data_IF_739690628578
#
_entry.id   IF_739690628578
#
_cell.length_a   1.000
_cell.length_b   1.000
_cell.length_c   1.000
_cell.angle_alpha   90.00
_cell.angle_beta   90.00
_cell.angle_gamma   90.00
#
_symmetry.space_group_name_H-M   'P 1'
#
loop_
_entity.id
_entity.type
_entity.pdbx_description
1 polymer ?
#
# COMPACT_ATOMS: atom_id res chain seq x y z
N UNK A 1 27.37 -7.81 11.05
CA UNK A 1 25.99 -7.93 10.59
C UNK A 1 25.09 -7.68 9.66
N UNK A 2 24.79 -8.69 8.74
CA UNK A 2 23.79 -8.13 7.86
C UNK A 2 22.57 -7.58 7.88
N UNK A 3 22.25 -6.84 8.30
CA UNK A 3 20.42 -6.25 8.37
C UNK A 3 19.35 -7.88 7.39
N UNK A 4 18.86 -8.27 7.65
CA UNK A 4 18.08 -9.03 7.35
C UNK A 4 16.70 -7.73 6.78
N UNK A 5 16.77 -7.41 5.07
CA UNK A 5 16.33 -6.38 4.76
C UNK A 5 15.00 -7.56 3.60
N UNK A 6 14.10 -7.04 4.02
CA UNK A 6 12.53 -7.68 2.99
C UNK A 6 12.25 -6.33 2.26
N UNK A 7 11.90 -6.84 0.89
CA UNK A 7 11.33 -6.13 0.21
C UNK A 7 9.64 -5.87 0.09
N UNK A 8 8.77 -4.35 0.24
CA UNK A 8 7.23 -4.32 0.48
C UNK A 8 6.71 -3.63 -0.18
N UNK A 9 5.59 -3.30 -0.91
CA UNK A 9 5.22 -2.90 -1.52
C UNK A 9 3.78 -2.25 -0.98
N UNK A 10 3.64 -0.95 -1.39
CA UNK A 10 2.48 -0.33 -1.09
C UNK A 10 1.70 0.32 -1.69
N UNK A 11 0.32 0.74 -1.67
CA UNK A 11 -0.84 1.78 -2.42
C UNK A 11 -0.66 3.24 -1.88
N UNK A 12 -0.56 4.15 -2.64
CA UNK A 12 -0.73 5.36 -2.28
C UNK A 12 -1.93 6.24 -3.54
N UNK A 13 -2.64 6.65 -2.77
CA UNK A 13 -3.78 7.72 -3.23
C UNK A 13 -2.76 8.75 -4.08
N UNK A 14 -3.05 8.93 -5.35
CA UNK A 14 -1.84 10.13 -6.43
C UNK A 14 -2.94 11.47 -5.90
N UNK A 15 -4.09 11.54 -5.52
CA UNK A 15 -4.40 12.65 -5.35
C UNK A 15 -4.04 13.80 -4.30
N UNK A 16 -4.25 12.81 -2.98
CA UNK A 16 -4.21 12.96 -1.66
C UNK A 16 -3.37 12.49 -1.13
N UNK A 17 -2.23 11.84 -1.41
CA UNK A 17 -1.23 11.30 -1.20
C UNK A 17 -1.15 10.65 0.23
N UNK A 18 -2.74 10.24 0.38
CA UNK A 18 -2.60 9.51 1.67
C UNK A 18 -2.10 7.88 1.22
N UNK A 19 -1.45 6.80 2.00
CA UNK A 19 -1.49 5.55 1.93
C UNK A 19 -2.56 4.75 2.22
N UNK A 20 -2.66 4.19 1.88
CA UNK A 20 -3.91 2.80 2.35
C UNK A 20 -3.28 1.53 3.08
N UNK A 21 -4.22 1.05 4.42
CA UNK A 21 -4.12 -0.34 4.84
C UNK A 21 -4.65 -1.63 4.36
N UNK A 22 -4.44 -2.66 4.46
CA UNK A 22 -4.65 -3.70 3.97
C UNK A 22 -6.49 -3.96 4.22
N UNK A 23 -6.69 -3.07 5.49
CA UNK A 23 -8.62 -2.68 5.73
C UNK A 23 -9.28 -1.41 4.84
N UNK A 24 -7.86 -1.13 3.33
CA UNK A 24 -8.42 -0.29 3.04
C UNK A 24 -8.85 1.22 3.17
N UNK A 25 -7.98 1.62 4.62
CA UNK A 25 -8.15 2.66 5.30
C UNK A 25 -7.19 3.57 5.30
N UNK A 26 -7.20 4.49 4.78
CA UNK A 26 -6.41 6.01 4.47
C UNK A 26 -5.57 6.12 5.71
N UNK A 27 -4.29 6.20 5.70
CA UNK A 27 -3.19 6.39 6.67
C UNK A 27 -2.37 7.33 6.39
N UNK A 28 -1.83 8.27 7.80
CA UNK A 28 -1.10 8.60 7.29
C UNK A 28 0.46 8.72 7.22
N UNK A 29 0.60 7.59 7.71
CA UNK A 29 2.39 6.88 7.70
C UNK A 29 2.55 5.71 7.17
N UNK A 30 3.52 5.74 6.31
CA UNK A 30 4.16 4.57 5.86
C UNK A 30 3.92 3.12 7.03
N UNK A 31 4.26 3.49 7.92
CA UNK A 31 4.61 2.48 9.20
C UNK A 31 3.04 1.45 9.65
N UNK A 32 1.85 2.47 8.99
CA UNK A 32 0.44 1.68 9.27
C UNK A 32 -0.03 1.63 7.74
N UNK A 33 0.49 1.97 6.90
CA UNK A 33 0.01 1.47 5.52
C UNK A 33 0.70 -0.17 5.19
N UNK A 34 -0.78 -0.83 4.40
CA UNK A 34 -0.57 -1.98 3.21
C UNK A 34 0.43 -2.40 2.69
N UNK A 35 0.80 -3.25 3.94
CA UNK A 35 2.66 -3.91 3.00
C UNK A 35 2.33 -5.17 2.64
N UNK A 36 2.55 -5.37 1.65
CA UNK A 36 2.71 -6.81 1.01
C UNK A 36 3.88 -7.33 0.43
N UNK A 37 3.87 -8.36 -0.07
CA UNK A 37 5.16 -9.13 -0.25
C UNK A 37 5.64 -8.95 -2.42
N UNK A 38 4.55 -8.81 -2.60
CA UNK A 38 4.58 -8.33 -4.11
C UNK A 38 3.36 -7.42 -4.43
N UNK A 39 3.81 -7.04 -5.57
CA UNK A 39 3.09 -5.59 -6.21
C UNK A 39 1.72 -6.02 -6.39
N UNK A 40 1.28 -7.77 -6.98
CA UNK A 40 0.03 -8.29 -7.34
C UNK A 40 -0.73 -8.11 -6.45
N UNK A 41 -0.23 -8.58 -5.29
CA UNK A 41 -1.78 -8.41 -3.99
C UNK A 41 -2.09 -6.80 -4.08
N UNK A 42 -1.04 -5.80 -4.15
CA UNK A 42 -1.57 -4.65 -3.87
C UNK A 42 -1.96 -4.42 -4.64
N UNK A 43 -2.41 -4.66 -6.18
CA UNK A 43 -3.33 -4.44 -7.08
C UNK A 43 -4.35 -4.71 -6.91
N UNK A 44 -4.60 -6.58 -6.47
CA UNK A 44 -5.58 -7.04 -6.01
C UNK A 44 -6.68 -6.55 -5.08
N UNK A 45 -6.09 -6.36 -4.06
CA UNK A 45 -6.53 -5.81 -3.00
C UNK A 45 -7.37 -4.46 -3.39
N UNK A 46 -6.45 -3.13 -3.64
CA UNK A 46 -6.89 -2.47 -4.04
C UNK A 46 -8.55 -2.18 -5.76
N UNK A 47 -8.18 -3.64 -6.37
CA UNK A 47 -9.33 -3.68 -7.41
C UNK A 47 -10.54 -3.85 -7.00
N UNK A 48 -10.28 -4.76 -5.77
CA UNK A 48 -11.48 -5.09 -4.87
C UNK A 48 -12.09 -4.06 -3.97
N UNK A 49 -11.70 -3.18 -3.36
CA UNK A 49 -11.86 -2.08 -2.42
C UNK A 49 -12.40 -1.57 -3.79
N UNK A 50 -12.06 -0.94 -4.80
CA UNK A 50 -12.49 -0.15 -5.79
C UNK A 50 -13.83 -0.65 -6.45
N UNK A 51 -14.05 -2.10 -6.77
CA UNK A 51 -15.38 -2.70 -6.61
C UNK A 51 -16.40 -2.69 -5.58
N UNK A 52 -16.06 -2.83 -4.58
CA UNK A 52 -17.18 -2.53 -3.52
C UNK A 52 -17.28 -0.90 -2.80
N UNK A 53 -16.26 0.07 -3.46
CA UNK A 53 -16.94 1.07 -3.09
C UNK A 53 -16.39 1.26 -1.57
N UNK A 54 -15.01 0.66 -1.67
CA UNK A 54 -14.65 1.04 -0.26
C UNK A 54 -13.37 2.41 -0.07
N UNK A 55 -12.81 2.69 -1.94
CA UNK A 55 -12.05 3.56 -2.46
C UNK A 55 -12.65 4.31 -3.58
N UNK A 56 -13.01 5.64 -3.52
CA UNK A 56 -12.93 6.78 -4.59
C UNK A 56 -11.74 7.55 -4.69
N UNK A 57 -10.76 6.78 -5.58
CA UNK A 57 -9.47 8.04 -6.25
C UNK A 57 -10.15 8.78 -7.63
N UNK A 58 -9.90 9.99 -7.57
CA UNK A 58 -10.21 10.55 -8.75
C UNK A 58 -9.44 10.26 -10.14
N UNK A 59 -8.21 9.75 -10.11
CA UNK A 59 -6.99 9.81 -11.00
C UNK A 59 -6.40 8.03 -10.70
N UNK A 60 -7.00 6.98 -9.46
CA UNK A 60 -5.92 5.96 -9.98
C UNK A 60 -5.10 5.97 -8.21
N UNK A 61 -4.67 4.74 -7.45
CA UNK A 61 -3.48 4.50 -6.71
C UNK A 61 -1.84 4.47 -7.86
N UNK A 62 -0.78 4.57 -6.79
CA UNK A 62 0.65 4.43 -7.21
C UNK A 62 0.74 3.36 -6.10
N UNK A 63 1.54 2.51 -6.63
CA UNK A 63 2.61 1.02 -6.20
C UNK A 63 3.67 1.85 -5.79
N UNK A 64 4.26 1.83 -4.95
CA UNK A 64 5.69 2.20 -3.90
C UNK A 64 5.74 1.05 -3.52
N UNK A 65 7.56 0.99 -3.39
CA UNK A 65 8.54 -0.46 -2.89
C UNK A 65 9.23 -0.02 -2.12
N UNK A 66 9.07 -0.08 -1.05
CA UNK A 66 10.24 0.06 0.22
C UNK A 66 10.93 -1.16 1.16
N UNK A 67 11.84 -1.13 1.16
CA UNK A 67 12.57 -2.28 2.00
C UNK A 67 12.83 -2.19 3.57
N UNK A 68 12.23 -2.97 4.61
CA UNK A 68 12.48 -3.17 5.81
C UNK A 68 13.17 -3.99 6.29
N UNK A 69 14.01 -2.75 7.30
CA UNK A 69 15.09 -4.33 7.56
C UNK A 69 14.22 -4.71 9.03
N UNK A 70 14.77 -6.20 10.08
CA UNK A 70 14.46 -6.36 10.66
C UNK A 70 14.71 -5.75 12.21
N UNK A 71 14.19 -5.12 13.00
CA UNK A 71 13.93 -4.25 14.49
C UNK A 71 14.92 -5.24 15.08
#
# INVERSE_FOLDING_TARGET
MLANVRQVFVAQDRETGCFFDLNVLPVRSLTHAARADCRDIVVDSMRIAMEEGQIECPSGFEVHVFYEGDD
#
